data_IF_378425575100
#
_entry.id   IF_378425575100
#
_cell.length_a   1.000
_cell.length_b   1.000
_cell.length_c   1.000
_cell.angle_alpha   90.00
_cell.angle_beta   90.00
_cell.angle_gamma   90.00
#
_symmetry.space_group_name_H-M   'P 1'
#
loop_
_entity.id
_entity.type
_entity.pdbx_description
1 polymer ?
#
# COMPACT_ATOMS: atom_id res chain seq x y z
N UNK A 1 16.98 3.47 -12.20
CA UNK A 1 16.06 3.18 -12.19
C UNK A 1 15.74 1.57 -11.94
N UNK A 2 15.15 1.28 -10.90
CA UNK A 2 15.52 -0.75 -10.91
C UNK A 2 14.43 -0.76 -11.69
N UNK A 3 14.98 -1.40 -12.55
CA UNK A 3 14.05 -2.26 -13.23
C UNK A 3 14.12 -3.57 -12.76
N UNK A 4 13.17 -3.98 -11.69
CA UNK A 4 12.95 -5.42 -11.71
C UNK A 4 12.19 -6.23 -12.64
N UNK A 5 13.14 -6.58 -13.52
CA UNK A 5 13.17 -7.89 -14.07
C UNK A 5 13.29 -9.25 -13.40
N UNK A 6 12.44 -10.09 -13.39
CA UNK A 6 12.67 -11.61 -12.39
C UNK A 6 11.44 -12.40 -12.35
N UNK A 7 11.48 -13.57 -11.62
CA UNK A 7 10.04 -14.49 -11.71
C UNK A 7 9.29 -14.21 -10.62
N UNK A 8 7.92 -14.46 -11.34
CA UNK A 8 6.64 -14.52 -10.38
C UNK A 8 6.67 -16.06 -10.06
N UNK A 9 6.34 -16.44 -9.01
CA UNK A 9 5.72 -17.78 -8.37
C UNK A 9 4.99 -17.75 -7.94
N UNK A 10 3.69 -18.73 -7.89
CA UNK A 10 2.57 -19.06 -7.04
C UNK A 10 2.53 -19.97 -6.46
N UNK A 11 2.18 -19.94 -5.32
CA UNK A 11 1.86 -20.96 -4.41
C UNK A 11 0.79 -20.79 -3.34
N UNK A 12 -0.14 -22.01 -2.98
CA UNK A 12 -1.30 -21.91 -2.41
C UNK A 12 -1.26 -20.86 -1.25
N UNK A 13 -0.39 -20.67 -0.51
CA UNK A 13 -0.17 -19.67 0.69
C UNK A 13 0.25 -18.22 0.42
N UNK A 14 1.34 -18.36 -0.81
CA UNK A 14 2.24 -16.77 -1.25
C UNK A 14 2.44 -16.56 -2.72
N UNK A 15 3.04 -15.46 -3.33
CA UNK A 15 3.32 -15.41 -3.79
C UNK A 15 4.57 -15.06 -3.89
N UNK A 16 5.66 -15.19 -4.40
CA UNK A 16 7.14 -15.50 -4.55
C UNK A 16 7.91 -14.75 -5.47
N UNK A 17 8.29 -13.40 -5.61
CA UNK A 17 8.80 -12.50 -6.51
C UNK A 17 10.42 -12.49 -5.50
N UNK A 18 11.20 -13.35 -7.07
CA UNK A 18 12.40 -13.27 -7.36
C UNK A 18 13.11 -12.47 -8.04
N UNK A 19 14.04 -11.73 -7.73
CA UNK A 19 15.01 -10.70 -8.98
C UNK A 19 15.91 -11.48 -9.22
N UNK A 20 16.22 -10.78 -10.65
CA UNK A 20 17.59 -11.24 -11.21
C UNK A 20 19.24 -10.75 -10.03
N UNK A 21 18.45 -10.32 -9.38
CA UNK A 21 19.85 -9.32 -7.93
C UNK A 21 19.70 -10.68 -7.12
N UNK A 22 19.25 -11.66 -6.81
CA UNK A 22 19.26 -12.34 -5.81
C UNK A 22 17.96 -11.96 -4.93
N UNK A 23 17.12 -11.01 -4.63
CA UNK A 23 16.44 -11.02 -3.82
C UNK A 23 15.00 -11.46 -3.47
N UNK A 24 14.78 -12.10 -2.64
CA UNK A 24 13.54 -12.84 -2.67
C UNK A 24 12.17 -12.35 -1.76
N UNK A 25 11.11 -12.03 -2.38
CA UNK A 25 9.88 -11.25 -1.33
C UNK A 25 8.59 -12.21 -1.44
N UNK A 26 8.14 -12.12 -0.28
CA UNK A 26 6.78 -13.12 -0.16
C UNK A 26 5.95 -11.97 -0.29
N UNK A 27 4.57 -12.02 -0.93
CA UNK A 27 3.37 -11.84 -0.40
C UNK A 27 2.29 -13.14 -0.11
N UNK A 28 1.74 -12.67 0.68
CA UNK A 28 0.68 -13.36 1.03
C UNK A 28 -0.34 -13.24 -0.01
N UNK A 29 -1.38 -14.51 0.09
CA UNK A 29 -2.52 -14.54 -0.70
C UNK A 29 -4.07 -14.27 0.39
N UNK A 30 -3.25 -13.86 1.60
CA UNK A 30 -4.54 -13.26 2.49
C UNK A 30 -4.83 -11.56 2.13
N UNK A 31 -5.58 -10.95 3.03
CA UNK A 31 -6.11 -9.86 2.67
C UNK A 31 -4.71 -8.83 1.96
N UNK A 32 -3.50 -8.73 2.55
CA UNK A 32 -2.38 -8.42 1.84
C UNK A 32 -2.18 -8.17 0.46
N UNK A 33 -2.14 -9.70 -0.48
CA UNK A 33 -1.97 -10.07 -1.47
C UNK A 33 -3.15 -10.05 -2.24
N UNK A 34 -4.16 -9.79 -1.37
CA UNK A 34 -5.82 -9.23 -2.20
C UNK A 34 -5.60 -7.68 -2.56
N UNK A 35 -5.48 -7.20 -1.19
CA UNK A 35 -5.36 -5.41 -1.63
C UNK A 35 -4.26 -4.93 -2.83
N UNK A 36 -2.96 -5.93 -3.08
CA UNK A 36 -2.38 -5.66 -3.90
C UNK A 36 -2.28 -6.01 -5.20
N UNK A 37 -3.31 -7.18 -5.58
CA UNK A 37 -4.11 -7.74 -6.70
C UNK A 37 -4.76 -6.73 -7.13
N UNK A 38 -5.55 -5.63 -6.24
CA UNK A 38 -6.85 -4.88 -6.40
C UNK A 38 -6.19 -3.89 -7.14
N UNK A 39 -4.73 -3.48 -7.22
CA UNK A 39 -3.93 -2.46 -7.15
C UNK A 39 -3.36 -2.87 -8.28
N UNK A 40 -3.46 -4.08 -9.46
CA UNK A 40 -2.57 -4.25 -10.59
C UNK A 40 -1.25 -5.00 -9.87
N UNK A 41 -0.78 -5.43 -8.67
CA UNK A 41 0.06 -6.04 -8.82
C UNK A 41 1.36 -5.07 -9.13
N UNK A 42 2.42 -6.15 -9.27
CA UNK A 42 3.76 -6.12 -9.82
C UNK A 42 3.80 -5.22 -10.95
N UNK A 43 3.04 -4.82 -11.83
CA UNK A 43 2.54 -3.99 -13.01
C UNK A 43 2.14 -2.99 -12.83
N UNK A 44 1.19 -2.68 -11.46
CA UNK A 44 0.16 -1.77 -11.05
C UNK A 44 1.21 -0.49 -10.23
N UNK A 45 0.43 0.41 -9.46
CA UNK A 45 1.30 1.38 -8.52
C UNK A 45 2.11 0.59 -7.82
N UNK A 46 1.92 0.22 -7.12
CA UNK A 46 2.63 -0.60 -6.25
C UNK A 46 4.29 -1.05 -6.78
N UNK A 47 4.21 -1.93 -7.94
CA UNK A 47 5.14 -2.52 -8.37
C UNK A 47 5.62 -3.61 -7.71
N UNK A 48 7.22 -3.85 -7.50
CA UNK A 48 7.48 -5.02 -6.96
C UNK A 48 7.39 -4.80 -5.42
N UNK A 49 7.56 -6.10 -4.47
CA UNK A 49 7.51 -6.27 -3.36
C UNK A 49 9.36 -5.48 -2.67
N UNK A 50 9.46 -4.90 -1.70
CA UNK A 50 10.55 -4.71 -1.41
C UNK A 50 11.18 -5.17 -0.32
N UNK A 51 10.07 -5.36 0.69
CA UNK A 51 10.11 -6.05 1.82
C UNK A 51 9.27 -7.21 2.47
N UNK A 52 9.33 -8.06 3.32
CA UNK A 52 8.45 -8.88 3.82
C UNK A 52 7.21 -8.21 4.27
N UNK A 53 6.43 -8.64 4.73
CA UNK A 53 5.28 -8.04 5.56
C UNK A 53 5.88 -8.34 7.03
N UNK A 54 6.00 -6.90 7.65
CA UNK A 54 5.96 -6.83 9.19
C UNK A 54 4.87 -7.21 10.11
N UNK A 55 4.70 -6.74 11.19
CA UNK A 55 3.54 -7.03 11.98
C UNK A 55 4.11 -6.32 13.11
N UNK A 56 2.49 -6.00 14.39
CA UNK A 56 2.78 -5.23 15.27
C UNK A 56 2.63 -3.96 15.32
N UNK A 57 2.24 -3.06 14.39
CA UNK A 57 1.65 -1.76 14.44
C UNK A 57 0.44 -1.67 15.45
N UNK A 58 0.74 -0.62 15.40
CA UNK A 58 -0.78 -0.18 16.20
C UNK A 58 -1.93 -0.53 15.83
N UNK A 59 -2.55 -1.48 16.93
CA UNK A 59 -3.84 -1.99 17.05
C UNK A 59 -3.82 -3.00 16.36
N UNK A 60 -2.42 -4.06 16.69
CA UNK A 60 -2.56 -5.52 15.51
C UNK A 60 -2.48 -4.94 14.47
N UNK A 61 -1.80 -4.19 13.77
CA UNK A 61 -1.90 -4.48 11.94
C UNK A 61 -0.62 -4.60 11.90
N UNK A 62 -0.82 -5.02 10.46
CA UNK A 62 0.60 -5.34 9.65
C UNK A 62 0.78 -4.22 8.15
N UNK A 63 1.89 -4.27 7.82
CA UNK A 63 2.27 -4.03 6.55
C UNK A 63 3.23 -3.93 5.90
N UNK A 64 3.09 -4.08 4.31
CA UNK A 64 4.44 -4.60 3.07
C UNK A 64 4.80 -3.66 2.44
N UNK A 65 6.25 -3.28 2.05
CA UNK A 65 6.52 -2.20 1.45
C UNK A 65 6.79 -2.73 0.11
N UNK A 66 6.17 -1.65 -0.81
CA UNK A 66 6.42 -2.07 -2.43
C UNK A 66 7.02 -0.91 -2.90
N UNK A 67 7.93 -1.30 -3.81
CA UNK A 67 8.73 0.00 -5.20
C UNK A 67 7.72 1.40 -5.14
N UNK A 68 6.88 1.33 -5.01
CA UNK A 68 5.79 2.48 -5.53
C UNK A 68 4.97 2.62 -4.22
N UNK A 69 5.00 2.20 -3.30
CA UNK A 69 4.18 2.36 -2.12
C UNK A 69 3.89 1.02 -0.86
N UNK A 70 2.85 1.22 -0.16
CA UNK A 70 2.96 -0.08 0.88
C UNK A 70 1.58 -0.18 0.85
N UNK A 71 1.21 -1.85 1.21
CA UNK A 71 -0.38 -2.33 1.78
C UNK A 71 -0.28 -2.03 3.26
N UNK A 72 -1.31 -1.73 3.86
CA UNK A 72 -1.64 -1.22 5.50
C UNK A 72 -2.69 -2.51 5.53
N UNK A 73 -2.66 -3.19 6.48
CA UNK A 73 -3.86 -4.29 7.39
C UNK A 73 -3.74 -3.92 8.60
N UNK A 74 -5.40 -3.62 8.90
CA UNK A 74 -5.99 -3.93 10.23
C UNK A 74 -6.66 -4.71 10.69
N UNK A 75 -7.53 -5.38 11.85
CA UNK A 75 -8.29 -6.13 12.00
C UNK A 75 -9.94 -5.21 11.80
N UNK A 76 -9.78 -4.01 11.93
CA UNK A 76 -10.55 -3.16 11.85
C UNK A 76 -11.11 -2.60 10.32
N UNK A 77 -10.46 -2.22 9.48
CA UNK A 77 -10.12 -2.03 8.13
C UNK A 77 -9.67 -2.83 6.76
N UNK A 78 -9.52 -3.58 6.78
CA UNK A 78 -8.99 -5.05 6.63
C UNK A 78 -7.64 -4.30 5.35
N UNK A 79 -6.67 -4.80 4.19
CA UNK A 79 -6.03 -4.77 3.76
C UNK A 79 -6.19 -3.44 2.68
N UNK A 80 -5.66 -2.04 2.67
CA UNK A 80 -5.48 -1.13 1.61
C UNK A 80 -4.24 -0.36 0.98
N UNK A 81 -4.23 -0.37 -0.26
CA UNK A 81 -2.73 0.04 -0.51
C UNK A 81 -2.55 1.83 -0.56
N UNK A 82 -1.42 1.63 -0.28
CA UNK A 82 -1.65 3.74 -0.22
C UNK A 82 0.16 3.84 -1.50
N UNK A 83 -0.26 5.19 -1.66
CA UNK A 83 0.78 5.20 -3.00
C UNK A 83 1.20 6.59 -2.92
N UNK A 84 1.98 7.02 -3.84
CA UNK A 84 2.07 8.38 -4.41
C UNK A 84 2.52 9.27 -3.59
N UNK A 85 1.68 10.82 -3.63
CA UNK A 85 1.43 11.77 -3.13
C UNK A 85 0.48 11.52 -1.52
N UNK A 86 -0.45 10.60 -1.46
CA UNK A 86 -1.06 10.23 -0.65
C UNK A 86 -0.48 9.51 0.43
N UNK A 87 0.68 8.22 0.30
CA UNK A 87 0.99 8.05 1.28
C UNK A 87 2.34 8.95 1.91
N UNK A 88 3.07 10.22 0.91
CA UNK A 88 3.65 10.35 1.38
C UNK A 88 2.90 11.50 2.39
N UNK A 89 1.79 12.22 2.14
CA UNK A 89 1.13 13.21 3.30
C UNK A 89 0.73 12.40 4.00
N UNK A 90 0.46 10.93 4.07
CA UNK A 90 -0.19 10.22 5.35
C UNK A 90 1.03 9.80 6.05
N UNK A 91 2.37 9.41 5.61
CA UNK A 91 3.36 9.81 6.20
C UNK A 91 3.86 10.67 7.26
N UNK A 92 3.64 11.88 6.91
CA UNK A 92 3.92 13.46 7.56
C UNK A 92 3.07 13.44 8.73
N UNK A 93 2.05 12.46 8.21
CA UNK A 93 0.76 12.92 9.94
C UNK A 93 0.69 11.93 10.94
N UNK A 94 1.86 11.11 10.74
CA UNK A 94 2.27 9.55 11.28
C UNK A 94 2.06 8.14 11.42
N UNK A 95 1.55 8.24 10.10
CA UNK A 95 1.28 6.77 9.62
C UNK A 95 -0.24 6.89 10.32
N UNK A 96 -0.44 5.10 10.43
CA UNK A 96 -1.20 4.93 11.28
C UNK A 96 -1.46 4.59 13.03
N UNK A 97 -0.30 5.54 13.32
CA UNK A 97 -0.26 6.36 14.67
C UNK A 97 -0.61 7.71 14.55
N UNK A 98 -1.20 8.27 13.72
CA UNK A 98 -1.11 9.36 13.45
C UNK A 98 -2.76 9.62 13.43
N UNK A 99 -3.42 10.86 13.33
CA UNK A 99 -5.14 11.37 13.28
C UNK A 99 -5.55 10.87 12.31
N UNK A 100 -5.22 10.85 11.31
CA UNK A 100 -5.70 9.97 9.76
C UNK A 100 -5.71 8.35 9.99
N UNK A 101 -5.02 7.79 10.93
CA UNK A 101 -4.87 6.21 11.08
C UNK A 101 -4.77 5.44 10.00
N UNK A 102 -5.48 3.92 10.22
CA UNK A 102 -5.43 3.02 9.06
C UNK A 102 -6.15 3.83 7.43
N UNK A 103 -5.67 3.31 6.67
CA UNK A 103 -6.54 3.72 4.92
C UNK A 103 -8.24 2.77 5.57
N UNK A 104 -9.15 2.91 4.89
CA UNK A 104 -10.30 1.93 4.64
C UNK A 104 -10.66 1.52 3.02
N UNK A 105 -10.22 2.45 2.45
CA UNK A 105 -10.41 2.04 1.22
C UNK A 105 -9.00 2.10 0.18
N UNK A 106 -8.65 1.38 -0.92
CA UNK A 106 -7.53 2.09 -1.87
C UNK A 106 -8.12 3.32 -2.66
N UNK A 107 -6.78 4.43 -2.59
CA UNK A 107 -7.05 5.20 -3.60
C UNK A 107 -7.92 5.24 -4.48
N UNK A 108 -8.84 6.27 -5.38
CA UNK A 108 -9.85 6.14 -6.37
C UNK A 108 -9.55 7.55 -6.55
N UNK A 109 -8.95 7.88 -8.33
CA UNK A 109 -9.12 8.85 -9.26
C UNK A 109 -10.31 9.58 -9.95
N UNK A 110 -10.88 10.42 -9.63
CA UNK A 110 -11.85 10.70 -10.54
C UNK A 110 -11.68 12.07 -11.35
N UNK A 111 -12.27 12.43 -11.84
CA UNK A 111 -11.46 13.90 -12.72
C UNK A 111 -10.19 14.62 -12.48
N UNK A 112 -9.56 13.84 -12.36
CA UNK A 112 -7.86 14.48 -11.61
C UNK A 112 -7.49 13.93 -10.38
N UNK A 113 -8.54 13.87 -9.42
CA UNK A 113 -8.58 13.95 -7.99
C UNK A 113 -8.17 12.46 -7.48
N UNK A 114 -7.38 12.48 -6.72
CA UNK A 114 -7.34 11.03 -6.39
C UNK A 114 -7.82 11.15 -4.75
N UNK A 115 -8.42 10.68 -4.10
CA UNK A 115 -9.05 10.41 -3.06
C UNK A 115 -8.69 9.01 -2.10
N UNK A 116 -8.08 9.17 -0.74
CA UNK A 116 -8.83 7.83 -0.17
C UNK A 116 -8.89 7.89 1.02
N UNK A 117 -9.42 6.99 1.60
CA UNK A 117 -10.55 7.02 2.71
C UNK A 117 -9.61 6.63 3.81
N UNK A 118 -9.36 7.26 4.93
CA UNK A 118 -8.61 6.93 6.46
C UNK A 118 -9.93 6.79 7.84
N UNK A 119 -9.52 6.05 8.71
CA UNK A 119 -10.62 5.94 9.91
C UNK A 119 -10.97 7.17 10.09
N UNK A 120 -9.44 8.29 10.84
CA UNK A 120 -9.83 9.69 10.88
C UNK A 120 -10.15 10.56 9.90
N UNK A 121 -10.46 10.21 8.58
CA UNK A 121 -10.58 11.38 7.77
C UNK A 121 -10.79 11.02 6.32
N UNK A 122 -10.02 11.57 5.55
CA UNK A 122 -9.23 11.56 3.59
C UNK A 122 -8.40 12.19 3.95
N UNK A 123 -7.88 11.64 2.51
CA UNK A 123 -6.50 12.91 1.86
C UNK A 123 -7.57 12.72 0.42
N UNK A 124 -6.89 14.07 0.24
CA UNK A 124 -7.47 14.12 -1.33
C UNK A 124 -6.33 14.86 -1.89
N UNK A 125 -5.79 14.78 -3.31
CA UNK A 125 -4.36 15.10 -4.20
C UNK A 125 -5.17 15.65 -5.41
N UNK A 126 -4.86 16.88 -5.81
CA UNK A 126 -5.93 17.31 -6.78
C UNK A 126 -4.72 16.94 -7.97
N UNK A 127 -5.56 17.38 -9.22
CA UNK A 127 -4.85 17.63 -10.36
C UNK A 127 -3.57 17.92 -10.75
N UNK A 128 -3.38 18.42 -9.69
CA UNK A 128 -1.49 19.37 -9.95
C UNK A 128 -0.85 18.45 -8.70
N UNK A 129 -1.26 17.82 -8.37
CA UNK A 129 -0.62 17.24 -6.93
C UNK A 129 -0.54 17.50 -6.05
N UNK A 130 -1.00 18.04 -5.55
CA UNK A 130 -1.32 18.54 -4.12
C UNK A 130 -2.06 18.16 -3.39
N UNK A 131 -1.66 17.57 -2.35
CA UNK A 131 -2.30 16.77 -1.30
C UNK A 131 -2.25 17.73 0.04
N UNK A 132 -3.96 17.06 0.35
CA UNK A 132 -4.59 17.92 1.65
C UNK A 132 -5.33 16.62 2.38
N UNK A 133 -4.96 16.70 3.50
CA UNK A 133 -6.09 15.90 4.53
C UNK A 133 -7.16 17.00 5.40
N UNK A 134 -8.44 15.92 5.70
CA UNK A 134 -9.31 16.44 6.26
C UNK A 134 -9.82 15.42 7.14
N UNK A 135 -10.03 15.98 8.56
CA UNK A 135 -10.14 14.71 9.87
C UNK A 135 -11.94 15.07 9.74
N UNK A 136 -12.28 13.84 10.02
CA UNK A 136 -13.34 13.29 10.60
C UNK A 136 -14.24 14.00 12.12
#
# INVERSE_FOLDING_TARGET
MVSSTGIVQQFQGQTVFATSAGAVQLVDRGETGAAYSRVGAQTGVLGWPISAQSCGLRGNGCYQDFAGGSVHWSPTTGAHATSGAVRTLWGTTGWESGPLAYPKADAVTSGGVTTQEFQGGQIRVDAQGTATYLLR
#
